data_IF_130582657883
#
_entry.id   IF_130582657883
#
_cell.length_a   1.000
_cell.length_b   1.000
_cell.length_c   1.000
_cell.angle_alpha   90.00
_cell.angle_beta   90.00
_cell.angle_gamma   90.00
#
_symmetry.space_group_name_H-M   'P 1'
#
loop_
_entity.id
_entity.type
_entity.pdbx_description
1 polymer ?
#
# COMPACT_ATOMS: atom_id res chain seq x y z
N UNK A 1 0.60 20.77 -45.42
CA UNK A 1 -0.90 21.16 -44.66
C UNK A 1 -0.19 20.13 -43.61
N UNK A 2 -0.21 19.93 -42.67
CA UNK A 2 0.26 18.91 -41.28
C UNK A 2 -0.71 18.06 -40.96
N UNK A 3 -0.59 16.81 -40.88
CA UNK A 3 -1.06 15.55 -40.55
C UNK A 3 -1.53 16.03 -39.27
N UNK A 4 -3.17 15.89 -38.97
CA UNK A 4 -3.18 15.62 -37.44
C UNK A 4 -2.94 14.43 -36.77
N UNK A 5 -2.28 13.94 -36.60
CA UNK A 5 -2.40 12.71 -35.17
C UNK A 5 -3.26 12.71 -34.10
N UNK A 6 -4.23 11.46 -34.89
CA UNK A 6 -5.50 11.26 -33.66
C UNK A 6 -4.44 10.29 -32.40
N UNK A 7 -4.42 11.21 -31.45
CA UNK A 7 -4.08 10.45 -29.94
C UNK A 7 -5.22 9.98 -29.50
N UNK A 8 -4.89 8.80 -29.00
CA UNK A 8 -5.72 8.14 -28.44
C UNK A 8 -5.41 8.10 -26.87
N UNK A 9 -6.25 9.13 -26.15
CA UNK A 9 -6.47 9.49 -24.99
C UNK A 9 -7.17 8.15 -24.23
N UNK A 10 -6.48 6.82 -23.76
CA UNK A 10 -6.73 6.20 -22.81
C UNK A 10 -7.23 6.48 -21.65
N UNK A 11 -8.30 6.90 -21.47
CA UNK A 11 -8.51 7.46 -19.84
C UNK A 11 -8.40 5.86 -19.28
N UNK A 12 -7.63 5.69 -18.41
CA UNK A 12 -7.03 4.95 -17.29
C UNK A 12 -7.70 4.97 -15.98
N UNK A 13 -9.52 5.51 -15.73
CA UNK A 13 -9.66 5.57 -14.88
C UNK A 13 -9.53 3.98 -14.24
N UNK A 14 -8.54 4.17 -13.47
CA UNK A 14 -7.84 2.98 -12.36
C UNK A 14 -9.35 2.80 -11.72
N UNK A 15 -10.29 2.04 -11.54
CA UNK A 15 -11.16 1.48 -10.40
C UNK A 15 -10.67 0.80 -9.31
N UNK A 16 -10.14 1.62 -8.19
CA UNK A 16 -9.93 1.42 -7.03
C UNK A 16 -10.63 0.14 -6.40
N UNK A 17 -9.21 -0.60 -6.57
CA UNK A 17 -9.50 -2.36 -6.12
C UNK A 17 -9.33 -2.57 -4.32
N UNK A 18 -10.56 -2.98 -3.51
CA UNK A 18 -10.13 -3.69 -2.30
C UNK A 18 -9.56 -5.12 -2.29
N UNK A 19 -8.52 -5.50 -1.39
CA UNK A 19 -8.16 -6.60 -1.05
C UNK A 19 -8.48 -7.29 -0.20
N UNK A 20 -8.83 -8.54 -0.11
CA UNK A 20 -9.11 -9.18 0.74
C UNK A 20 -7.83 -9.94 1.65
N UNK A 21 -7.69 -10.58 3.15
CA UNK A 21 -7.29 -11.00 3.42
C UNK A 21 -6.45 -12.10 2.98
N UNK A 22 -6.94 -13.10 2.05
CA UNK A 22 -6.31 -14.39 1.50
C UNK A 22 -5.57 -13.83 0.31
N UNK A 23 -6.23 -12.88 -0.28
CA UNK A 23 -5.49 -11.94 -1.52
C UNK A 23 -4.16 -11.01 -1.35
N UNK A 24 -4.29 -10.78 -0.03
CA UNK A 24 -3.31 -9.80 0.71
C UNK A 24 -2.04 -10.76 1.16
N UNK A 25 -2.32 -12.17 1.50
CA UNK A 25 -1.39 -13.00 2.41
C UNK A 25 -0.78 -13.59 0.58
N UNK A 26 -1.41 -13.85 -0.22
CA UNK A 26 -1.03 -14.57 -1.55
C UNK A 26 0.06 -13.35 -2.75
N UNK A 27 -0.62 -12.45 -2.48
CA UNK A 27 0.38 -10.86 -2.93
C UNK A 27 1.91 -11.14 -2.19
N UNK A 28 1.73 -10.75 -1.05
CA UNK A 28 2.84 -11.03 -0.09
C UNK A 28 3.77 -11.85 -0.24
N UNK A 29 3.27 -13.50 -0.33
CA UNK A 29 4.14 -14.62 -0.51
C UNK A 29 4.38 -14.53 -1.64
N UNK A 30 3.87 -14.12 -2.64
CA UNK A 30 4.71 -14.01 -4.03
C UNK A 30 5.67 -12.86 -4.05
N UNK A 31 5.98 -11.88 -3.27
CA UNK A 31 6.39 -10.47 -3.62
C UNK A 31 6.27 -9.23 -4.41
N UNK A 32 4.54 -9.83 -4.93
CA UNK A 32 4.33 -9.15 -6.31
C UNK A 32 3.86 -7.65 -5.93
N UNK A 33 3.89 -7.07 -4.99
CA UNK A 33 3.35 -6.27 -3.98
C UNK A 33 4.25 -5.42 -3.24
N UNK A 34 4.11 -3.84 -2.64
CA UNK A 34 4.65 -3.18 -1.65
C UNK A 34 3.32 -3.09 -0.98
N UNK A 35 3.50 -3.69 0.32
CA UNK A 35 2.55 -3.31 1.04
C UNK A 35 3.03 -1.98 1.96
N UNK A 36 1.86 -0.72 1.98
CA UNK A 36 2.23 0.24 2.76
C UNK A 36 1.48 0.83 3.98
N UNK A 37 1.83 0.05 5.38
CA UNK A 37 1.09 -0.02 7.02
C UNK A 37 1.46 1.52 7.31
N UNK A 38 0.18 2.35 7.06
CA UNK A 38 0.14 4.01 7.48
C UNK A 38 -0.19 4.01 8.62
N UNK A 39 -0.86 3.05 9.92
CA UNK A 39 -0.28 3.40 10.99
C UNK A 39 0.78 4.29 11.61
N UNK A 40 0.76 5.05 12.60
CA UNK A 40 1.93 5.77 13.35
C UNK A 40 2.70 4.61 14.12
N UNK A 41 4.01 5.11 14.57
CA UNK A 41 4.77 4.10 14.68
C UNK A 41 4.95 3.59 15.95
N UNK A 42 4.43 4.22 16.89
CA UNK A 42 3.76 3.80 18.15
C UNK A 42 2.60 2.02 17.91
N UNK A 43 2.15 2.07 17.26
CA UNK A 43 1.43 1.52 17.04
C UNK A 43 1.84 -0.09 16.54
N UNK A 44 3.12 0.25 15.73
CA UNK A 44 3.55 -0.75 15.11
C UNK A 44 4.68 -1.82 16.19
N UNK A 45 5.15 -0.70 17.23
CA UNK A 45 6.23 -1.28 18.12
C UNK A 45 5.11 -1.76 19.09
N UNK A 46 3.79 -1.71 19.96
CA UNK A 46 3.08 -1.75 20.65
C UNK A 46 2.53 -3.25 19.85
N UNK A 47 1.55 -3.32 18.90
CA UNK A 47 0.94 -4.20 18.48
C UNK A 47 1.84 -5.07 17.04
N UNK A 48 2.55 -4.89 16.73
CA UNK A 48 3.09 -5.17 15.51
C UNK A 48 2.63 -4.86 14.39
N UNK A 49 3.30 -5.19 12.93
CA UNK A 49 3.08 -5.11 11.60
C UNK A 49 2.80 -6.58 10.69
N UNK A 50 2.54 -6.50 10.06
CA UNK A 50 2.39 -7.24 9.07
C UNK A 50 3.93 -7.24 8.25
N UNK A 51 3.60 -8.68 7.99
CA UNK A 51 5.21 -8.87 7.60
C UNK A 51 5.29 -8.92 6.19
N UNK A 52 6.35 -8.27 5.96
CA UNK A 52 7.07 -7.21 4.68
C UNK A 52 6.20 -5.80 4.63
N UNK A 53 5.45 -5.27 5.20
CA UNK A 53 4.89 -4.40 5.60
C UNK A 53 6.09 -3.37 5.56
N UNK A 54 6.09 -1.96 4.77
CA UNK A 54 7.04 -0.58 4.92
C UNK A 54 5.68 0.15 5.78
N UNK A 55 6.33 0.76 7.19
CA UNK A 55 5.65 1.78 7.49
C UNK A 55 5.79 3.10 7.30
N UNK A 56 5.33 3.80 7.07
CA UNK A 56 4.98 4.84 6.36
C UNK A 56 3.49 5.71 7.19
N UNK A 57 3.77 6.41 8.14
CA UNK A 57 2.44 7.54 8.94
C UNK A 57 1.84 8.39 7.68
N UNK A 58 0.38 8.12 7.72
CA UNK A 58 -0.38 8.88 7.28
C UNK A 58 -0.21 10.23 6.84
N UNK A 59 0.69 10.89 8.01
CA UNK A 59 1.17 12.40 7.33
C UNK A 59 2.30 12.77 6.58
N UNK A 60 3.00 11.35 6.37
CA UNK A 60 4.13 11.50 6.00
C UNK A 60 4.08 10.91 4.50
N UNK A 61 2.65 10.07 4.44
CA UNK A 61 3.08 9.67 2.83
C UNK A 61 3.15 10.39 1.55
N UNK A 62 2.47 11.62 1.63
CA UNK A 62 2.49 12.41 0.73
C UNK A 62 3.77 12.94 0.44
N UNK A 63 4.80 13.42 1.37
CA UNK A 63 6.20 13.35 1.16
C UNK A 63 6.87 12.06 0.81
N UNK A 64 6.98 11.20 1.61
CA UNK A 64 7.51 9.85 1.37
C UNK A 64 7.38 9.71 -0.38
N UNK A 65 6.33 9.70 -0.84
CA UNK A 65 6.20 8.98 -2.43
C UNK A 65 6.85 10.06 -3.09
N UNK A 66 7.23 11.33 -2.57
CA UNK A 66 7.85 12.27 -3.68
C UNK A 66 8.93 12.65 -3.34
N UNK A 67 9.59 12.39 -2.56
CA UNK A 67 11.12 12.22 -1.81
C UNK A 67 11.81 11.36 -2.90
N UNK A 68 13.05 11.86 -2.88
CA UNK A 68 14.49 11.23 -4.30
C UNK A 68 14.61 9.68 -3.11
N UNK A 69 14.94 8.84 -4.25
CA UNK A 69 15.28 7.39 -3.27
C UNK A 69 16.06 7.25 -2.46
N UNK A 70 16.67 7.95 -2.39
CA UNK A 70 18.11 7.77 -1.38
C UNK A 70 17.72 8.17 0.40
N UNK A 71 16.89 9.47 0.03
CA UNK A 71 16.29 9.76 1.37
C UNK A 71 14.95 8.77 1.83
N UNK A 72 14.43 8.25 0.85
CA UNK A 72 13.71 7.13 1.35
C UNK A 72 14.08 6.36 1.68
N UNK A 73 14.79 5.69 1.20
CA UNK A 73 15.78 4.71 2.14
C UNK A 73 16.69 4.62 3.22
N UNK A 74 16.89 6.15 3.38
CA UNK A 74 17.51 6.40 4.72
C UNK A 74 16.82 6.83 5.72
N UNK A 75 15.32 7.06 5.14
CA UNK A 75 13.78 7.50 6.59
C UNK A 75 13.42 6.05 6.98
N UNK A 76 12.95 5.07 5.92
CA UNK A 76 12.16 3.88 5.87
C UNK A 76 13.13 2.86 5.87
N UNK A 77 14.46 2.73 5.80
CA UNK A 77 14.99 1.70 5.60
C UNK A 77 14.62 0.56 4.23
N UNK A 78 13.85 1.35 3.27
CA UNK A 78 13.11 0.34 2.02
C UNK A 78 13.63 0.77 0.77
N UNK A 79 13.21 -0.03 -0.06
CA UNK A 79 13.33 0.80 -1.73
C UNK A 79 12.18 1.54 -1.78
N UNK A 80 12.36 2.77 -2.40
CA UNK A 80 11.29 3.63 -2.67
C UNK A 80 10.78 3.07 -4.05
N UNK A 81 8.73 2.45 -3.79
CA UNK A 81 8.42 2.29 -4.79
C UNK A 81 8.38 3.21 -5.85
N UNK A 82 8.30 2.57 -7.24
CA UNK A 82 7.88 3.46 -8.35
C UNK A 82 6.79 3.28 -9.22
N UNK A 83 6.38 4.35 -9.74
CA UNK A 83 5.02 4.74 -9.68
C UNK A 83 4.14 4.01 -10.73
N UNK A 84 4.55 2.62 -11.26
CA UNK A 84 4.15 1.23 -12.03
C UNK A 84 4.13 0.26 -10.73
N UNK A 85 4.89 0.13 -9.36
CA UNK A 85 4.96 -0.85 -8.41
C UNK A 85 3.70 -0.67 -8.49
N UNK A 86 2.74 -2.38 -7.98
CA UNK A 86 2.09 -2.37 -7.48
C UNK A 86 1.57 -2.35 -5.98
N UNK A 87 1.11 -1.11 -4.92
CA UNK A 87 0.93 -0.57 -3.91
C UNK A 87 -0.45 -1.29 -3.34
N UNK A 88 0.00 -1.62 -1.91
CA UNK A 88 -1.56 -2.24 -0.90
C UNK A 88 -1.52 -1.15 -0.13
N UNK A 89 -2.08 -0.24 0.50
CA UNK A 89 -2.27 0.44 1.56
C UNK A 89 -3.21 0.04 2.70
N UNK A 90 -2.52 -0.25 3.77
CA UNK A 90 -3.09 -1.08 5.02
C UNK A 90 -2.71 0.30 6.39
N UNK A 91 -3.94 0.10 7.10
CA UNK A 91 -4.08 0.60 8.73
C UNK A 91 -4.20 0.22 9.55
N UNK A 92 -4.85 0.94 10.82
CA UNK A 92 -5.92 -0.11 11.89
C UNK A 92 -7.08 -0.83 11.60
N UNK A 93 -7.98 -0.43 10.83
CA UNK A 93 -9.64 -0.71 9.95
C UNK A 93 -9.91 0.28 8.50
N UNK A 94 -8.86 0.55 7.65
CA UNK A 94 -9.51 0.67 6.52
C UNK A 94 -9.54 2.26 6.57
N UNK A 95 -9.65 2.99 7.42
CA UNK A 95 -9.88 4.57 7.24
C UNK A 95 -8.70 5.46 6.74
N UNK A 96 -7.54 5.11 7.41
CA UNK A 96 -6.34 6.18 7.01
C UNK A 96 -5.80 5.27 5.75
N UNK A 97 -5.69 4.02 5.44
CA UNK A 97 -5.51 3.46 4.14
C UNK A 97 -6.32 4.40 2.86
N UNK A 98 -7.22 4.08 3.17
CA UNK A 98 -8.09 4.51 2.14
C UNK A 98 -7.49 6.43 1.85
N UNK A 99 -7.30 6.97 2.87
CA UNK A 99 -6.67 8.16 2.24
C UNK A 99 -5.46 8.58 1.99
N UNK A 100 -4.44 7.57 2.38
CA UNK A 100 -3.24 7.08 1.51
C UNK A 100 -3.27 6.82 0.63
N UNK A 101 -4.24 5.81 -0.23
CA UNK A 101 -4.49 5.45 -1.43
C UNK A 101 -4.64 6.97 -2.06
N UNK A 102 -5.63 7.07 -1.84
CA UNK A 102 -6.25 8.86 -2.84
C UNK A 102 -5.06 9.69 -3.03
N UNK A 103 -4.26 9.61 -2.03
CA UNK A 103 -3.10 10.22 -2.00
C UNK A 103 -2.08 9.70 -3.17
N UNK A 104 -1.70 8.61 -3.26
CA UNK A 104 -0.80 8.19 -4.11
C UNK A 104 -1.64 7.80 -5.37
N UNK A 105 -2.94 7.96 -5.67
CA UNK A 105 -3.58 7.96 -7.14
C UNK A 105 -3.40 9.62 -7.90
N UNK A 106 -3.53 10.50 -6.77
CA UNK A 106 -3.36 11.92 -7.15
C UNK A 106 -1.53 12.44 -7.24
N UNK A 107 -0.93 11.27 -7.03
CA UNK A 107 0.76 11.40 -7.16
C UNK A 107 1.34 10.48 -8.54
N UNK A 108 0.12 9.84 -9.35
CA UNK A 108 -0.18 9.17 -10.55
C UNK A 108 0.29 8.04 -9.92
N UNK A 109 0.40 7.50 -8.88
CA UNK A 109 0.51 5.78 -8.72
C UNK A 109 -0.46 5.01 -9.62
N UNK A 110 -0.55 3.98 -9.97
CA UNK A 110 -0.72 3.31 -11.49
C UNK A 110 -1.90 2.20 -10.85
N UNK A 111 -0.79 1.31 -9.90
CA UNK A 111 -1.43 0.63 -9.17
C UNK A 111 -1.76 0.45 -7.83
N UNK A 112 -2.58 0.69 -7.39
CA UNK A 112 -2.88 1.03 -6.19
C UNK A 112 -4.28 0.52 -5.59
N UNK A 113 -4.33 -0.55 -4.31
CA UNK A 113 -4.94 -1.45 -3.92
C UNK A 113 -4.67 -1.13 -2.13
N UNK A 114 -6.58 -1.19 -1.78
CA UNK A 114 -6.86 -0.89 -0.12
C UNK A 114 -7.43 -2.37 0.23
N UNK A 115 -5.80 -2.64 1.27
CA UNK A 115 -6.75 -3.67 2.69
C UNK A 115 -7.40 -2.83 3.67
N UNK A 116 -8.75 -3.19 3.26
CA UNK A 116 -9.93 -2.50 3.61
C UNK A 116 -9.85 -2.78 5.58
N UNK A 117 -9.94 -4.63 5.87
CA UNK A 117 -9.45 -4.96 7.02
C UNK A 117 -8.55 -4.94 8.04
N UNK A 118 -7.74 -3.64 6.83
CA UNK A 118 -6.93 -3.18 8.31
C UNK A 118 -6.06 -4.63 9.14
N UNK A 119 -5.27 -4.14 9.90
CA UNK A 119 -4.12 -4.57 11.30
C UNK A 119 -5.18 -5.22 11.93
N UNK A 120 -6.57 -4.62 12.37
CA UNK A 120 -7.64 -5.60 13.12
C UNK A 120 -8.10 -7.05 12.34
N UNK A 121 -8.48 -7.07 11.11
CA UNK A 121 -8.97 -8.49 10.29
C UNK A 121 -7.26 -9.34 10.22
N UNK A 122 -6.39 -8.53 9.62
CA UNK A 122 -4.75 -10.01 9.92
C UNK A 122 -4.90 -10.04 11.07
N UNK A 123 -4.75 -9.72 11.89
CA UNK A 123 -4.33 -9.70 13.46
C UNK A 123 -5.55 -11.42 14.11
N UNK A 124 -6.80 -10.82 13.17
CA UNK A 124 -8.07 -12.22 14.02
C UNK A 124 -7.59 -13.59 13.31
N UNK A 125 -7.40 -13.14 11.82
CA UNK A 125 -6.80 -14.30 10.70
C UNK A 125 -5.98 -15.09 11.31
N UNK A 126 -4.67 -14.28 11.69
CA UNK A 126 -3.37 -14.97 12.31
C UNK A 126 -3.43 -15.64 13.31
N UNK A 127 -4.18 -15.24 14.82
CA UNK A 127 -4.22 -15.74 15.85
C UNK A 127 -5.07 -16.86 15.79
N UNK A 128 -5.97 -17.02 14.33
CA UNK A 128 -7.40 -18.17 14.06
C UNK A 128 -6.19 -19.21 13.78
N UNK A 129 -5.36 -18.87 12.66
CA UNK A 129 -4.69 -20.21 12.07
C UNK A 129 -3.53 -20.83 13.07
N UNK A 130 -2.94 -20.12 14.06
CA UNK A 130 -2.31 -20.65 15.07
C UNK A 130 -2.86 -21.83 15.86
N UNK A 131 -4.45 -21.28 16.09
CA UNK A 131 -4.84 -22.07 16.83
C UNK A 131 -5.36 -23.28 16.18
N UNK A 132 -5.65 -23.53 14.97
CA UNK A 132 -5.99 -25.14 14.36
C UNK A 132 -4.58 -25.69 13.79
N UNK A 133 -3.07 -25.14 14.29
CA UNK A 133 -2.05 -26.02 14.01
C UNK A 133 -1.63 -26.63 15.39
N UNK A 134 -2.17 -26.24 16.16
CA UNK A 134 -1.94 -27.09 17.68
C UNK A 134 -2.63 -28.44 17.99
#
# INVERSE_FOLDING_TARGET
>A
GLKSIKGSCHNFCTAVKDVTYKELKSLLNSRQITLIDVRERWEIVEYGKIPGSINIPLGEVGEALQMNPNDFKEKYNEVKPSKSDSLVFSCLAGVRSKKALDTAVSLGFNSVQHYAGGWNEWATYEFSEKKKGN
#
